data_IF_639364767350
#
_entry.id   IF_639364767350
#
_cell.length_a   1.000
_cell.length_b   1.000
_cell.length_c   1.000
_cell.angle_alpha   90.00
_cell.angle_beta   90.00
_cell.angle_gamma   90.00
#
_symmetry.space_group_name_H-M   'P 1'
#
loop_
_entity.id
_entity.type
_entity.pdbx_description
1 polymer ?
#
# COMPACT_ATOMS: atom_id res chain seq x y z
N UNK A 1 23.90 17.00 3.46
CA UNK A 1 22.70 18.00 3.56
C UNK A 1 22.45 19.38 2.87
N UNK A 2 22.44 19.55 1.28
CA UNK A 2 21.81 20.59 0.81
C UNK A 2 21.30 21.14 1.18
N UNK A 3 20.93 22.68 1.55
CA UNK A 3 19.49 23.42 1.65
C UNK A 3 18.93 23.34 -0.12
N UNK A 4 18.00 22.54 -0.53
CA UNK A 4 17.06 22.53 -1.32
C UNK A 4 15.72 22.40 -1.19
N UNK A 5 14.99 23.76 -1.94
CA UNK A 5 13.71 23.85 -1.99
C UNK A 5 12.97 25.40 -0.75
N UNK A 6 13.58 26.09 -0.53
CA UNK A 6 12.33 27.10 0.05
C UNK A 6 12.09 27.57 -1.65
N UNK A 7 10.73 27.28 -2.37
CA UNK A 7 10.18 28.25 -2.97
C UNK A 7 9.99 29.91 -2.21
N UNK A 8 10.14 30.76 -2.87
CA UNK A 8 10.08 32.08 -2.66
C UNK A 8 8.91 32.74 -1.35
N UNK A 9 9.86 32.11 0.07
CA UNK A 9 8.60 32.21 0.99
C UNK A 9 9.24 33.60 1.48
N UNK A 10 8.00 34.27 1.38
CA UNK A 10 7.99 35.90 2.24
C UNK A 10 9.20 35.72 3.67
N UNK A 11 10.46 36.40 2.97
CA UNK A 11 11.80 36.77 3.75
C UNK A 11 11.42 36.98 5.48
N UNK A 12 10.28 37.63 5.05
CA UNK A 12 9.58 37.97 6.84
C UNK A 12 8.58 37.16 7.18
N UNK A 13 8.70 35.67 7.03
CA UNK A 13 8.22 34.59 7.29
C UNK A 13 9.10 34.20 8.62
N UNK A 14 8.05 34.09 9.70
CA UNK A 14 9.00 33.48 11.03
C UNK A 14 7.90 32.16 11.30
N UNK A 15 8.73 31.05 11.81
CA UNK A 15 8.20 29.80 12.33
C UNK A 15 8.35 29.26 13.31
N UNK A 16 7.46 28.76 14.17
CA UNK A 16 7.38 28.63 15.59
C UNK A 16 6.72 27.16 15.89
N UNK A 17 7.41 25.97 16.22
CA UNK A 17 7.11 24.81 16.14
C UNK A 17 6.08 24.62 17.77
N UNK A 18 5.31 24.38 18.10
CA UNK A 18 4.26 23.76 19.49
C UNK A 18 4.27 22.40 19.61
N UNK A 19 4.70 22.24 20.66
CA UNK A 19 4.57 20.76 20.92
C UNK A 19 3.93 20.96 22.39
N UNK A 20 3.11 19.87 22.54
CA UNK A 20 2.80 19.26 23.70
C UNK A 20 3.44 17.89 24.60
N UNK A 21 3.67 18.17 25.59
CA UNK A 21 4.38 17.61 26.31
C UNK A 21 3.93 15.87 27.00
N UNK A 22 4.72 14.82 26.36
CA UNK A 22 4.63 13.39 26.18
C UNK A 22 4.09 13.02 24.56
N UNK A 23 4.00 14.51 24.02
CA UNK A 23 3.45 13.83 22.91
C UNK A 23 4.75 14.08 21.05
N UNK A 24 4.52 12.97 20.67
CA UNK A 24 5.68 12.37 19.65
C UNK A 24 5.82 13.55 18.74
N UNK A 25 4.76 13.83 17.75
CA UNK A 25 4.66 15.19 16.71
C UNK A 25 4.06 16.51 17.58
N UNK A 26 4.88 17.68 16.82
CA UNK A 26 4.20 18.88 17.54
C UNK A 26 2.95 18.96 17.59
N UNK A 27 1.58 19.96 17.74
CA UNK A 27 0.50 20.05 18.22
C UNK A 27 0.68 20.86 16.83
N UNK A 28 1.15 21.85 15.97
CA UNK A 28 1.11 22.80 15.24
C UNK A 28 2.60 23.00 15.12
N UNK A 29 2.82 23.38 13.66
CA UNK A 29 3.74 24.59 13.07
C UNK A 29 3.23 25.27 12.61
N UNK A 30 3.40 26.30 12.91
CA UNK A 30 2.75 28.18 13.05
C UNK A 30 3.83 29.17 11.80
N UNK A 31 3.33 29.38 11.38
CA UNK A 31 3.96 30.65 10.34
C UNK A 31 3.09 31.86 10.50
N UNK A 32 4.26 33.01 10.98
CA UNK A 32 3.81 34.22 11.53
C UNK A 32 4.48 35.56 9.77
N UNK A 33 3.33 35.87 9.86
CA UNK A 33 3.30 37.01 8.66
C UNK A 33 2.98 38.02 9.28
N UNK A 34 3.88 39.13 9.27
CA UNK A 34 3.46 40.28 9.54
C UNK A 34 2.85 40.36 11.46
N UNK A 35 1.47 40.52 11.05
CA UNK A 35 0.86 40.39 12.47
C UNK A 35 -0.33 39.37 12.36
N UNK A 36 -0.10 38.55 10.78
CA UNK A 36 -0.84 37.51 10.65
C UNK A 36 -0.50 36.12 11.31
N UNK A 37 -1.48 35.09 11.61
CA UNK A 37 -0.59 34.14 12.28
C UNK A 37 -1.55 32.82 11.66
N UNK A 38 -0.95 31.72 11.37
CA UNK A 38 -1.08 30.64 10.74
C UNK A 38 -0.87 29.60 11.53
N UNK A 39 -1.87 28.42 11.70
CA UNK A 39 -1.09 27.16 12.03
C UNK A 39 -1.45 25.92 11.03
N UNK A 40 -0.77 25.28 10.86
CA UNK A 40 -0.65 23.92 10.37
C UNK A 40 -0.83 22.75 11.18
N UNK A 41 -2.12 22.20 11.56
CA UNK A 41 -2.51 21.17 13.08
C UNK A 41 -2.18 20.09 12.04
N UNK A 42 -3.04 19.06 12.85
CA UNK A 42 -3.26 17.54 12.66
C UNK A 42 -4.57 17.46 11.99
N UNK A 43 -5.07 18.46 11.26
CA UNK A 43 -6.04 18.85 9.78
C UNK A 43 -5.72 18.83 8.61
N UNK A 44 -3.85 18.66 8.79
CA UNK A 44 -3.03 18.41 7.65
C UNK A 44 -3.52 20.19 6.64
N UNK A 45 -3.45 21.39 7.00
CA UNK A 45 -3.72 22.44 6.22
C UNK A 45 -3.33 23.59 7.25
N UNK A 46 -3.52 24.83 6.56
CA UNK A 46 -2.94 26.42 7.01
C UNK A 46 -4.29 26.59 7.58
N UNK A 47 -4.10 27.08 8.53
CA UNK A 47 -6.06 28.28 8.71
C UNK A 47 -5.27 28.61 9.80
N UNK A 48 -5.84 29.85 10.11
CA UNK A 48 -5.82 31.36 10.69
C UNK A 48 -5.84 30.60 12.40
N UNK A 49 -4.81 31.40 12.67
CA UNK A 49 -4.92 30.90 14.39
C UNK A 49 -4.48 31.80 15.45
N UNK A 50 -5.08 31.49 16.96
CA UNK A 50 -4.04 32.06 17.68
C UNK A 50 -3.49 31.05 18.99
N UNK A 51 -2.68 30.16 18.57
CA UNK A 51 -2.11 29.24 19.35
C UNK A 51 -1.17 29.88 19.86
N UNK A 52 0.04 31.03 19.47
CA UNK A 52 0.75 31.02 20.49
C UNK A 52 0.50 32.05 21.49
N UNK A 53 -0.53 32.86 21.52
CA UNK A 53 -1.59 33.91 22.83
C UNK A 53 -2.05 32.67 23.60
N UNK A 54 -2.13 31.41 23.21
CA UNK A 54 -2.63 30.61 24.00
C UNK A 54 -1.62 30.09 24.60
N UNK A 55 0.15 29.56 24.36
CA UNK A 55 0.83 29.11 24.72
C UNK A 55 1.33 29.38 26.55
N UNK A 56 0.95 30.70 26.55
CA UNK A 56 1.41 31.16 28.16
C UNK A 56 0.09 30.47 29.06
N UNK A 57 -1.13 30.09 28.60
CA UNK A 57 -2.33 29.84 29.62
C UNK A 57 -2.20 28.02 29.51
N UNK A 58 -1.77 27.54 28.13
CA UNK A 58 -1.15 26.24 28.52
C UNK A 58 -0.26 25.37 29.11
N UNK A 59 0.04 25.01 30.06
CA UNK A 59 1.05 24.29 30.83
C UNK A 59 2.20 23.62 30.25
N UNK A 60 1.50 23.01 29.73
CA UNK A 60 2.07 21.35 29.08
C UNK A 60 2.15 21.87 27.55
N UNK A 61 2.31 23.07 27.23
CA UNK A 61 2.52 23.53 25.72
C UNK A 61 3.83 24.46 25.58
N UNK A 62 4.57 24.23 24.71
CA UNK A 62 5.78 24.54 24.71
C UNK A 62 5.79 25.16 23.08
N UNK A 63 5.87 26.67 23.12
CA UNK A 63 6.67 26.99 21.62
C UNK A 63 7.85 27.05 21.46
N UNK A 64 8.93 26.75 20.41
CA UNK A 64 9.97 27.11 19.97
C UNK A 64 10.19 27.72 19.08
N UNK A 65 10.96 28.57 18.37
CA UNK A 65 11.44 29.08 17.08
C UNK A 65 12.02 28.06 16.11
N UNK A 66 11.77 28.08 15.24
CA UNK A 66 12.05 27.24 13.82
C UNK A 66 12.69 27.87 12.83
N UNK A 67 13.79 27.82 12.04
CA UNK A 67 14.45 28.02 11.31
C UNK A 67 13.16 27.59 9.83
N UNK A 68 12.90 27.65 8.75
CA UNK A 68 12.33 27.44 7.54
C UNK A 68 12.67 25.69 7.43
N UNK A 69 13.84 24.93 7.10
CA UNK A 69 13.99 23.98 7.28
C UNK A 69 13.56 22.73 8.16
N UNK A 70 13.51 23.10 9.32
CA UNK A 70 13.35 22.72 10.21
C UNK A 70 11.93 22.70 10.62
N UNK A 71 11.31 23.80 10.30
CA UNK A 71 9.53 23.70 10.67
C UNK A 71 9.16 22.74 9.07
N UNK A 72 9.86 23.24 8.39
CA UNK A 72 9.52 21.95 6.80
C UNK A 72 9.78 20.63 7.15
N UNK A 73 10.94 20.08 7.86
CA UNK A 73 10.94 18.48 8.79
C UNK A 73 9.78 18.36 9.36
N UNK A 74 8.81 19.03 10.29
CA UNK A 74 8.08 18.89 11.09
C UNK A 74 6.91 18.76 10.19
N UNK A 75 6.55 19.28 9.40
CA UNK A 75 5.08 19.60 8.32
C UNK A 75 5.12 18.64 7.89
N UNK A 76 6.29 17.47 6.88
CA UNK A 76 6.78 16.49 6.40
C UNK A 76 6.12 15.34 7.46
N UNK A 77 7.10 15.37 8.57
CA UNK A 77 6.87 14.17 9.35
C UNK A 77 4.99 14.02 9.92
N UNK A 78 4.58 15.14 10.29
CA UNK A 78 3.22 15.36 10.69
C UNK A 78 2.27 14.93 9.34
N UNK A 79 2.31 15.39 8.10
CA UNK A 79 1.90 14.86 7.17
C UNK A 79 1.69 13.34 6.84
N UNK A 80 3.08 12.83 7.15
CA UNK A 80 3.51 11.60 6.97
C UNK A 80 2.87 10.92 7.69
N UNK A 81 2.91 10.42 9.21
CA UNK A 81 2.53 10.21 10.56
C UNK A 81 0.87 10.15 10.71
N UNK A 82 0.69 10.87 10.74
CA UNK A 82 -1.06 11.56 10.68
C UNK A 82 -1.80 10.69 9.31
N UNK A 83 -1.25 11.11 7.98
CA UNK A 83 -1.75 10.23 6.88
C UNK A 83 -1.88 8.73 6.87
N UNK A 84 -0.37 7.96 7.22
CA UNK A 84 -0.27 6.59 7.67
C UNK A 84 -1.05 6.05 8.55
N UNK A 85 -1.43 7.07 9.65
CA UNK A 85 -2.46 6.40 10.60
C UNK A 85 -3.97 6.51 10.46
N UNK A 86 -4.05 7.54 9.50
CA UNK A 86 -5.80 7.48 9.20
C UNK A 86 -5.92 7.06 8.18
N UNK A 87 -5.01 6.24 7.06
CA UNK A 87 -5.50 5.49 5.67
C UNK A 87 -4.83 4.51 5.61
N UNK A 88 -3.89 3.67 6.41
CA UNK A 88 -3.32 2.66 6.22
C UNK A 88 -4.20 1.81 7.00
N UNK A 89 -5.24 1.01 6.96
CA UNK A 89 -6.37 -0.13 7.13
C UNK A 89 -6.09 -1.50 7.01
N UNK A 90 -6.11 -2.06 8.19
CA UNK A 90 -5.93 -3.61 7.33
C UNK A 90 -7.68 -3.61 6.89
N UNK A 91 -8.65 -2.72 6.64
CA UNK A 91 -9.81 -2.83 6.41
C UNK A 91 -9.60 -2.25 4.68
N UNK A 92 -8.82 -1.85 4.13
CA UNK A 92 -8.70 -1.20 2.89
C UNK A 92 -8.46 -2.70 2.19
N UNK A 93 -9.10 -2.23 0.50
CA UNK A 93 -8.67 -3.29 -0.19
C UNK A 93 -7.50 -3.48 -0.48
N UNK A 94 -6.46 -2.10 -0.45
CA UNK A 94 -5.60 -1.48 -0.95
C UNK A 94 -4.95 -0.50 -0.02
N UNK A 95 -3.84 -0.61 0.61
CA UNK A 95 -3.19 0.70 0.77
C UNK A 95 -2.85 1.10 -0.21
N UNK A 96 -2.92 2.44 -0.41
CA UNK A 96 -2.61 3.78 -1.44
C UNK A 96 -1.87 4.70 -1.06
N UNK A 97 -0.70 4.88 -1.81
CA UNK A 97 0.32 5.80 -1.74
C UNK A 97 0.52 6.72 -2.79
N UNK A 98 1.15 8.11 -2.30
CA UNK A 98 1.39 9.18 -3.27
C UNK A 98 2.99 8.96 -2.99
N UNK A 99 4.01 8.95 -3.86
CA UNK A 99 5.58 9.42 -3.92
C UNK A 99 5.43 10.79 -4.38
N UNK A 100 6.94 11.38 -3.97
CA UNK A 100 7.19 12.74 -4.03
C UNK A 100 8.78 12.98 -4.99
N UNK A 101 9.09 13.64 -5.76
CA UNK A 101 10.30 14.03 -6.34
C UNK A 101 11.37 14.74 -4.92
N UNK A 102 10.51 15.58 -4.27
CA UNK A 102 10.74 16.59 -3.55
C UNK A 102 10.32 16.27 -1.80
N UNK A 103 10.54 16.18 -0.61
CA UNK A 103 10.12 15.95 0.57
C UNK A 103 9.03 17.03 0.74
N UNK A 104 9.23 18.10 0.38
CA UNK A 104 8.01 19.35 0.76
C UNK A 104 6.43 18.76 -0.37
N UNK A 105 6.58 18.21 -1.51
CA UNK A 105 5.56 17.52 -2.31
C UNK A 105 4.61 17.10 -1.55
N UNK A 106 4.96 16.81 -0.43
CA UNK A 106 3.54 16.08 0.27
C UNK A 106 2.69 16.87 0.66
N UNK A 107 3.13 18.14 0.79
CA UNK A 107 1.68 19.31 1.38
C UNK A 107 0.77 19.54 0.39
N UNK A 108 1.57 19.13 -0.89
CA UNK A 108 0.19 19.20 -2.17
C UNK A 108 0.43 18.51 -3.15
N UNK A 109 -1.09 17.78 -2.98
CA UNK A 109 -1.17 16.41 -4.10
C UNK A 109 -1.17 16.85 -5.56
N UNK A 110 -0.94 18.09 -6.38
CA UNK A 110 -0.68 18.72 -7.52
C UNK A 110 0.20 18.21 -8.19
N UNK A 111 1.15 17.98 -6.71
CA UNK A 111 2.53 17.65 -7.38
C UNK A 111 2.88 16.62 -7.02
N UNK A 112 2.60 15.27 -7.11
CA UNK A 112 2.29 13.78 -6.61
C UNK A 112 3.38 13.19 -7.98
N UNK A 113 4.41 12.91 -7.97
CA UNK A 113 5.56 12.17 -8.87
C UNK A 113 4.60 10.82 -9.75
N UNK A 114 4.26 10.01 -8.88
CA UNK A 114 3.75 8.68 -8.54
C UNK A 114 2.33 8.47 -7.71
N UNK A 115 1.22 7.43 -7.82
CA UNK A 115 0.26 6.39 -7.28
C UNK A 115 0.55 5.19 -7.30
N UNK A 116 1.24 4.73 -6.09
CA UNK A 116 1.68 3.45 -5.79
C UNK A 116 0.18 2.68 -4.87
N UNK A 117 -0.02 1.22 -5.31
CA UNK A 117 -1.19 0.49 -4.19
C UNK A 117 0.20 -0.52 -3.90
N UNK A 118 -0.38 -1.12 -2.83
CA UNK A 118 0.18 -2.14 -2.28
C UNK A 118 -0.49 -3.64 -2.68
N UNK A 119 -0.97 -4.33 -3.13
CA UNK A 119 -1.98 -5.54 -3.22
C UNK A 119 -1.08 -6.52 -1.88
N UNK A 120 -2.49 -7.47 -1.44
CA UNK A 120 -2.35 -7.96 -0.40
C UNK A 120 -1.25 -9.11 -0.66
N UNK A 121 0.31 -9.07 -0.24
CA UNK A 121 1.31 -10.30 -0.86
C UNK A 121 1.53 -10.52 -2.33
N UNK A 122 1.73 -8.98 -2.35
CA UNK A 122 2.54 -8.82 -4.04
C UNK A 122 3.22 -7.44 -3.48
N UNK A 123 4.78 -7.27 -4.37
CA UNK A 123 4.69 -6.25 -4.63
C UNK A 123 4.44 -4.88 -4.78
N UNK A 124 4.79 -4.04 -4.52
CA UNK A 124 4.24 -2.66 -4.79
C UNK A 124 3.89 -2.36 -5.94
N UNK A 125 3.32 -2.28 -6.67
CA UNK A 125 2.58 -1.65 -7.90
C UNK A 125 2.31 0.12 -8.00
N UNK A 126 3.03 0.40 -9.26
CA UNK A 126 2.71 1.58 -9.64
C UNK A 126 1.39 1.98 -10.87
N UNK A 127 0.61 3.09 -10.70
CA UNK A 127 -0.07 3.61 -11.47
C UNK A 127 0.72 3.71 -12.56
N UNK A 128 0.19 3.26 -14.40
CA UNK A 128 0.91 3.78 -15.36
C UNK A 128 0.17 4.27 -16.00
N UNK A 129 -1.19 4.54 -15.24
CA UNK A 129 -1.96 5.74 -16.43
C UNK A 129 -3.15 4.96 -16.92
N UNK A 130 -4.72 5.26 -16.72
CA UNK A 130 -5.64 4.15 -18.14
C UNK A 130 -6.04 2.89 -17.05
N UNK A 131 -6.21 3.07 -16.02
CA UNK A 131 -6.21 1.63 -14.97
C UNK A 131 -5.46 0.31 -15.30
N UNK A 132 -4.17 1.03 -16.07
CA UNK A 132 -2.61 -0.45 -16.05
C UNK A 132 -1.98 -0.13 -14.68
N UNK A 133 -1.28 -1.32 -13.88
CA UNK A 133 -0.36 -1.04 -12.98
C UNK A 133 0.41 -1.51 -13.03
N UNK A 134 1.89 -1.34 -13.13
CA UNK A 134 2.90 -2.02 -13.20
C UNK A 134 3.82 -2.32 -12.01
N UNK A 135 4.41 -3.97 -11.80
CA UNK A 135 5.55 -3.98 -10.76
C UNK A 135 6.50 -2.93 -10.28
N UNK A 136 6.57 -2.17 -9.18
CA UNK A 136 7.49 -1.05 -8.65
C UNK A 136 7.97 -1.80 -7.61
N UNK A 137 9.05 -1.10 -7.03
CA UNK A 137 9.73 -0.84 -5.62
C UNK A 137 10.05 0.51 -5.24
N UNK A 138 9.52 1.27 -5.69
CA UNK A 138 9.74 2.57 -5.28
C UNK A 138 9.72 2.68 -3.99
N UNK A 139 8.50 2.32 -2.69
CA UNK A 139 8.28 2.42 -1.54
C UNK A 139 9.84 2.33 -0.92
N UNK A 140 9.70 0.74 -1.02
CA UNK A 140 11.27 -0.09 -1.13
C UNK A 140 12.36 0.74 -1.00
N UNK A 141 12.51 1.65 -1.89
CA UNK A 141 13.76 2.39 -2.67
C UNK A 141 13.86 3.29 -1.39
N UNK A 142 12.69 4.07 -1.30
CA UNK A 142 12.26 5.23 -0.42
C UNK A 142 12.85 4.23 0.89
N UNK A 143 12.32 3.97 1.53
CA UNK A 143 12.10 3.00 2.87
C UNK A 143 13.28 2.60 3.14
N UNK A 144 14.47 2.23 2.38
CA UNK A 144 16.30 1.54 2.36
C UNK A 144 16.92 2.80 2.21
N UNK A 145 16.69 3.97 2.21
CA UNK A 145 17.48 5.21 2.11
C UNK A 145 18.53 5.44 0.32
N UNK A 146 17.44 4.60 -0.76
CA UNK A 146 18.38 4.80 -1.86
C UNK A 146 17.69 5.76 -3.10
N UNK A 147 16.64 6.12 -2.50
CA UNK A 147 15.75 7.46 -2.78
C UNK A 147 15.55 8.65 -1.62
N UNK A 148 16.90 9.19 -1.40
CA UNK A 148 16.91 9.68 -0.17
C UNK A 148 16.25 10.79 0.00
N UNK A 149 15.94 11.68 -1.50
CA UNK A 149 15.27 13.12 -1.71
C UNK A 149 13.93 12.86 -1.57
N UNK A 150 13.57 11.67 -1.89
CA UNK A 150 11.92 11.16 -2.13
C UNK A 150 10.99 11.34 -0.76
N UNK A 151 9.99 11.30 -0.87
CA UNK A 151 8.85 11.02 -0.12
C UNK A 151 7.89 10.17 -0.45
N UNK A 152 6.76 9.62 0.73
CA UNK A 152 5.78 9.27 0.43
C UNK A 152 4.69 9.18 1.69
N UNK A 153 3.41 9.50 0.97
CA UNK A 153 2.27 9.38 2.05
C UNK A 153 1.22 8.50 1.75
N UNK A 154 0.65 7.87 2.75
CA UNK A 154 -0.45 6.96 2.53
C UNK A 154 -1.81 8.09 2.37
N UNK A 155 -3.27 7.51 1.03
CA UNK A 155 -3.96 8.47 0.43
C UNK A 155 -5.36 7.75 0.90
N UNK A 156 -6.05 8.32 0.73
CA UNK A 156 -7.48 8.00 1.27
C UNK A 156 -8.28 6.99 -0.27
N UNK A 157 -9.09 6.67 -0.31
CA UNK A 157 -9.50 6.42 -1.67
C UNK A 157 -9.76 6.83 -3.02
N UNK A 158 -10.29 8.37 -2.18
CA UNK A 158 -10.92 9.86 -2.58
C UNK A 158 -9.87 9.95 -3.14
N UNK A 159 -8.35 10.35 -2.15
CA UNK A 159 -7.50 10.83 -3.08
C UNK A 159 -6.30 9.97 -3.86
N UNK A 160 -6.59 9.11 -3.45
CA UNK A 160 -5.96 7.96 -4.90
C UNK A 160 -6.51 8.01 -5.89
N UNK A 161 -8.03 8.33 -6.03
CA UNK A 161 -8.56 8.65 -7.38
C UNK A 161 -8.43 10.00 -7.90
N UNK A 162 -7.87 10.94 -6.95
CA UNK A 162 -7.83 12.04 -7.37
C UNK A 162 -6.28 12.45 -8.07
N UNK A 163 -5.61 11.58 -7.32
CA UNK A 163 -4.49 11.40 -8.15
C UNK A 163 -4.19 10.40 -9.32
N UNK A 164 -4.97 9.43 -9.55
CA UNK A 164 -5.44 8.84 -10.71
C UNK A 164 -5.47 9.95 -12.11
N UNK A 165 -6.86 10.72 -11.80
CA UNK A 165 -6.96 11.38 -12.40
C UNK A 165 -5.86 12.58 -13.16
N UNK A 166 -5.12 12.59 -11.91
CA UNK A 166 -3.86 13.58 -12.52
C UNK A 166 -3.14 12.97 -13.31
N UNK A 167 -2.54 11.39 -12.58
CA UNK A 167 -1.45 11.07 -14.18
C UNK A 167 -2.05 10.77 -14.80
N UNK A 168 -3.19 10.18 -15.81
CA UNK A 168 -3.98 10.38 -16.65
C UNK A 168 -4.13 11.47 -17.69
N UNK A 169 -4.54 12.99 -16.88
CA UNK A 169 -4.61 14.02 -17.27
C UNK A 169 -3.13 14.67 -18.04
N UNK A 170 -2.11 13.98 -16.94
CA UNK A 170 -0.46 14.42 -17.64
C UNK A 170 -0.13 13.25 -19.05
N UNK A 171 -0.44 12.05 -18.89
CA UNK A 171 -0.31 11.36 -20.12
C UNK A 171 -1.39 11.99 -21.22
N UNK A 172 -2.22 12.33 -21.15
CA UNK A 172 -3.13 13.54 -22.15
C UNK A 172 -2.42 14.50 -23.23
N UNK A 173 -1.40 14.92 -22.11
CA UNK A 173 -0.81 15.95 -22.41
C UNK A 173 0.30 16.13 -23.39
N UNK A 174 0.82 14.69 -23.03
CA UNK A 174 2.66 14.35 -23.51
C UNK A 174 2.47 13.72 -24.77
N UNK A 175 1.42 13.38 -24.90
CA UNK A 175 0.89 12.10 -25.57
C UNK A 175 0.18 12.04 -26.86
N UNK A 176 -0.05 11.39 -27.99
CA UNK A 176 -0.68 11.24 -28.94
C UNK A 176 -1.41 9.64 -29.16
N UNK A 177 -2.31 9.58 -29.49
CA UNK A 177 -2.84 8.00 -29.30
C UNK A 177 -3.48 7.64 -30.81
N UNK A 178 -3.63 6.38 -31.20
CA UNK A 178 -3.62 6.42 -32.53
C UNK A 178 -4.14 4.52 -31.91
N UNK A 179 -5.00 4.09 -32.82
CA UNK A 179 -5.39 2.47 -32.88
C UNK A 179 -5.32 2.13 -34.06
N UNK A 180 -4.20 0.98 -34.14
CA UNK A 180 -3.84 0.62 -35.25
C UNK A 180 -5.00 -0.61 -35.76
N UNK A 181 -5.19 -0.39 -36.96
CA UNK A 181 -6.35 -1.73 -37.45
C UNK A 181 -5.76 -2.27 -38.88
N UNK A 182 -5.93 -3.76 -38.76
CA UNK A 182 -5.42 -4.51 -40.31
C UNK A 182 -6.83 -4.77 -40.44
N UNK A 183 -7.15 -4.64 -42.13
CA UNK A 183 -8.77 -4.61 -42.26
C UNK A 183 -9.76 -4.72 -41.56
N UNK A 184 -9.57 -3.55 -40.96
CA UNK A 184 -10.67 -2.64 -39.82
C UNK A 184 -10.66 -3.43 -38.85
N UNK A 185 -10.13 -4.75 -37.94
CA UNK A 185 -9.59 -5.10 -36.76
C UNK A 185 -8.77 -4.27 -36.10
N UNK A 186 -8.91 -3.85 -34.73
CA UNK A 186 -7.80 -3.16 -33.76
C UNK A 186 -7.11 -4.79 -33.39
N UNK A 187 -5.44 -4.27 -33.87
CA UNK A 187 -4.57 -4.99 -33.79
C UNK A 187 -3.48 -4.48 -32.60
N UNK A 188 -3.50 -3.24 -32.45
CA UNK A 188 -2.56 -2.56 -31.62
C UNK A 188 -3.46 -1.25 -31.18
N UNK A 189 -3.03 -0.92 -30.10
CA UNK A 189 -3.03 0.78 -28.91
C UNK A 189 -1.58 1.02 -29.11
N UNK A 190 -1.25 2.25 -29.69
CA UNK A 190 -0.12 2.64 -29.79
C UNK A 190 0.02 4.21 -29.56
N UNK A 191 0.42 4.44 -28.50
CA UNK A 191 0.61 5.94 -28.26
C UNK A 191 2.18 6.53 -28.29
N UNK A 192 1.93 7.84 -28.72
CA UNK A 192 2.88 8.10 -29.22
C UNK A 192 3.70 9.37 -28.51
N UNK A 193 4.89 9.92 -28.10
CA UNK A 193 5.32 10.87 -27.23
C UNK A 193 5.52 12.11 -28.29
N UNK A 194 4.77 13.62 -27.92
CA UNK A 194 4.51 14.16 -29.29
C UNK A 194 6.15 15.11 -29.41
N UNK A 195 6.68 15.20 -27.87
CA UNK A 195 7.79 15.66 -27.71
C UNK A 195 9.14 15.19 -28.06
N UNK A 196 8.62 14.16 -28.73
CA UNK A 196 10.04 12.99 -29.17
C UNK A 196 9.49 12.66 -29.83
N UNK A 197 9.52 12.64 -31.28
CA UNK A 197 8.85 12.43 -32.33
C UNK A 197 9.40 10.98 -33.05
N UNK A 198 10.99 11.42 -33.20
CA UNK A 198 12.10 10.43 -33.79
C UNK A 198 12.73 9.68 -32.95
N UNK A 199 12.54 9.66 -31.33
CA UNK A 199 13.34 9.11 -30.25
C UNK A 199 13.01 7.42 -30.71
N UNK A 200 14.01 6.45 -29.93
CA UNK A 200 13.71 5.21 -29.89
C UNK A 200 12.67 4.51 -29.20
N UNK A 201 11.86 5.73 -28.63
CA UNK A 201 11.09 5.98 -27.07
C UNK A 201 9.89 6.41 -27.99
N UNK A 202 9.90 6.70 -28.77
CA UNK A 202 8.77 7.80 -28.93
C UNK A 202 7.52 7.27 -29.52
N UNK A 203 7.56 6.00 -29.71
CA UNK A 203 6.40 5.22 -30.26
C UNK A 203 6.00 4.16 -29.41
N UNK A 204 5.01 3.51 -28.45
CA UNK A 204 4.89 2.18 -27.45
C UNK A 204 3.23 1.88 -28.65
N UNK A 205 3.59 0.40 -28.47
CA UNK A 205 2.31 -0.54 -29.03
C UNK A 205 1.99 -1.15 -27.72
N UNK A 206 0.58 -1.04 -27.85
CA UNK A 206 0.29 -2.35 -26.80
C UNK A 206 -0.48 -3.30 -28.12
N UNK A 207 -0.27 -4.64 -28.01
CA UNK A 207 -1.08 -5.61 -28.30
C UNK A 207 -1.77 -6.69 -28.23
N UNK A 208 -2.07 -6.22 -26.15
CA UNK A 208 -2.79 -7.61 -25.80
C UNK A 208 -1.89 -8.11 -24.91
N UNK A 209 -0.30 -7.93 -24.56
CA UNK A 209 0.55 -8.30 -23.91
C UNK A 209 1.01 -7.77 -22.95
N UNK A 210 1.29 -7.75 -21.22
CA UNK A 210 1.48 -7.24 -20.64
C UNK A 210 2.14 -5.72 -20.37
N UNK A 211 2.67 -5.75 -21.04
CA UNK A 211 4.18 -4.46 -21.03
C UNK A 211 3.99 -3.84 -23.03
N UNK A 212 4.04 -2.81 -22.64
CA UNK A 212 3.37 -2.50 -24.27
C UNK A 212 5.23 -2.18 -24.66
N UNK A 213 5.21 -2.65 -25.69
CA UNK A 213 6.85 -2.83 -26.80
C UNK A 213 6.60 -1.18 -27.55
N UNK A 214 8.57 -1.04 -27.93
CA UNK A 214 8.51 0.05 -28.86
C UNK A 214 8.17 -0.69 -30.51
N UNK A 215 7.80 0.35 -30.89
CA UNK A 215 7.13 -0.18 -32.20
C UNK A 215 7.12 1.26 -33.53
N UNK A 216 7.27 0.62 -34.59
CA UNK A 216 6.67 1.63 -35.53
C UNK A 216 5.64 1.21 -36.63
N UNK A 217 4.53 0.65 -35.78
CA UNK A 217 3.18 0.70 -36.73
C UNK A 217 2.67 1.55 -37.34
N UNK A 218 2.77 3.36 -36.71
CA UNK A 218 2.53 4.41 -37.29
C UNK A 218 3.05 4.13 -38.45
N UNK A 219 4.27 4.06 -39.29
CA UNK A 219 4.90 4.03 -39.90
C UNK A 219 4.76 3.39 -40.81
N UNK A 220 4.62 2.06 -40.59
CA UNK A 220 4.12 0.52 -41.25
C UNK A 220 2.72 1.37 -41.95
N UNK A 221 1.75 1.79 -41.40
CA UNK A 221 0.87 2.17 -41.29
C UNK A 221 0.23 2.72 -42.76
N UNK A 222 0.73 3.66 -42.72
CA UNK A 222 1.37 4.53 -43.97
C UNK A 222 1.92 4.22 -45.51
N UNK A 223 2.65 2.88 -45.00
CA UNK A 223 3.12 1.50 -46.57
C UNK A 223 2.17 0.22 -46.26
N UNK A 224 1.51 0.02 -45.58
CA UNK A 224 1.03 -1.00 -45.95
C UNK A 224 -0.36 -1.03 -46.28
N UNK A 225 -1.35 -1.43 -47.44
CA UNK A 225 -2.46 -1.29 -47.84
C UNK A 225 -3.69 -1.59 -46.94
N UNK A 226 -3.58 -2.51 -46.03
CA UNK A 226 -4.39 -3.37 -45.54
C UNK A 226 -4.10 -2.98 -43.94
N UNK A 227 -3.35 -1.72 -43.88
CA UNK A 227 -3.05 -1.52 -42.36
C UNK A 227 -3.44 0.19 -42.00
N UNK A 228 -4.30 0.60 -41.08
CA UNK A 228 -4.68 1.79 -40.71
C UNK A 228 -4.19 2.19 -39.37
N UNK A 229 -4.03 3.70 -39.35
CA UNK A 229 -4.04 4.31 -37.65
C UNK A 229 -4.66 5.31 -37.86
N UNK A 230 -6.15 5.19 -36.83
CA UNK A 230 -6.95 5.73 -36.40
C UNK A 230 -6.38 6.89 -34.98
N UNK A 231 -6.12 8.42 -35.17
CA UNK A 231 -6.18 8.82 -34.17
C UNK A 231 -7.51 8.85 -33.38
N UNK A 232 -6.95 9.39 -32.05
CA UNK A 232 -8.38 8.76 -31.06
C UNK A 232 -8.32 9.42 -29.91
N UNK A 233 -9.44 9.60 -29.02
CA UNK A 233 -8.91 9.30 -27.58
C UNK A 233 -8.59 8.85 -26.64
N UNK A 234 -7.83 8.88 -25.70
CA UNK A 234 -7.90 8.40 -24.68
C UNK A 234 -8.48 6.75 -23.89
N UNK A 235 -9.58 7.21 -24.08
CA UNK A 235 -10.42 6.67 -23.10
C UNK A 235 -10.85 5.32 -24.76
N UNK A 236 -10.90 5.66 -26.20
CA UNK A 236 -10.76 4.74 -26.88
C UNK A 236 -9.81 3.92 -27.39
N UNK A 237 -8.66 4.13 -26.47
CA UNK A 237 -7.09 3.41 -26.66
C UNK A 237 -7.47 2.68 -25.11
N UNK A 238 -7.90 2.65 -24.40
CA UNK A 238 -7.63 2.19 -22.67
C UNK A 238 -9.00 0.91 -23.21
N UNK A 239 -10.32 1.40 -24.37
CA UNK A 239 -11.16 -0.08 -24.61
C UNK A 239 -10.80 -0.74 -25.17
N UNK A 240 -9.66 -0.69 -26.19
CA UNK A 240 -8.86 -1.27 -27.60
C UNK A 240 -8.28 -2.05 -26.93
N UNK A 241 -7.22 -1.65 -25.73
CA UNK A 241 -6.35 -2.17 -25.03
C UNK A 241 -6.69 -3.44 -23.83
N UNK A 242 -7.69 -2.90 -23.20
CA UNK A 242 -8.90 -4.43 -22.87
C UNK A 242 -9.57 -5.38 -23.95
N UNK A 243 -9.79 -4.72 -25.03
CA UNK A 243 -10.70 -5.80 -25.70
C UNK A 243 -9.10 -6.82 -26.31
N UNK A 244 -7.89 -5.92 -26.79
CA UNK A 244 -6.47 -6.91 -27.30
C UNK A 244 -6.32 -7.43 -26.05
N UNK A 245 -6.17 -7.40 -24.36
CA UNK A 245 -5.93 -8.07 -23.60
C UNK A 245 -6.91 -9.45 -23.56
N UNK A 246 -8.44 -9.25 -23.60
CA UNK A 246 -8.78 -10.24 -23.65
C UNK A 246 -8.95 -11.28 -24.91
N UNK A 247 -8.48 -10.88 -26.02
CA UNK A 247 -8.22 -11.51 -27.02
C UNK A 247 -7.03 -12.47 -27.37
N UNK A 248 -5.83 -11.81 -26.35
CA UNK A 248 -4.73 -12.47 -26.11
C UNK A 248 -4.61 -13.33 -25.58
N UNK A 249 -5.31 -13.21 -23.92
CA UNK A 249 -5.26 -14.03 -22.70
C UNK A 249 -6.27 -15.33 -22.94
N UNK A 250 -7.36 -14.79 -23.80
CA UNK A 250 -8.30 -15.97 -24.63
C UNK A 250 -7.81 -17.12 -25.44
N UNK A 251 -6.65 -16.81 -26.55
CA UNK A 251 -5.89 -17.62 -27.39
C UNK A 251 -4.61 -18.10 -26.58
N UNK A 252 -4.25 -17.31 -25.65
CA UNK A 252 -2.56 -17.65 -25.07
C UNK A 252 -2.82 -18.63 -24.33
N UNK A 253 -4.68 -18.83 -23.94
CA UNK A 253 -4.81 -19.63 -22.67
C UNK A 253 -6.56 -20.71 -23.04
N UNK A 254 -6.03 -20.85 -24.38
CA UNK A 254 -7.20 -21.94 -24.57
C UNK A 254 -7.04 -23.05 -24.14
N UNK A 255 -6.36 -23.79 -23.86
CA UNK A 255 -5.92 -25.49 -23.49
C UNK A 255 -5.76 -25.39 -21.91
N UNK A 256 -5.68 -24.24 -21.07
CA UNK A 256 -5.54 -24.04 -19.78
C UNK A 256 -5.84 -23.60 -18.64
N UNK A 257 -7.08 -23.01 -18.80
CA UNK A 257 -8.17 -22.48 -18.23
C UNK A 257 -8.62 -23.50 -17.15
N UNK A 258 -7.91 -22.99 -16.20
CA UNK A 258 -8.67 -23.10 -14.43
C UNK A 258 -10.09 -22.93 -14.11
N UNK A 259 -9.72 -22.01 -15.24
CA UNK A 259 -11.38 -20.96 -14.38
C UNK A 259 -11.16 -19.33 -14.75
N UNK A 260 -11.97 -18.63 -14.67
CA UNK A 260 -12.21 -17.07 -15.22
C UNK A 260 -12.04 -16.14 -13.87
N UNK A 261 -11.13 -15.02 -14.19
CA UNK A 261 -11.57 -13.94 -13.49
C UNK A 261 -13.12 -13.40 -13.86
N UNK A 262 -13.90 -12.59 -13.21
CA UNK A 262 -14.80 -11.58 -13.70
C UNK A 262 -14.72 -10.43 -13.49
N UNK A 263 -15.28 -9.28 -14.00
CA UNK A 263 -15.23 -7.93 -13.88
C UNK A 263 -16.16 -7.22 -14.34
N UNK A 264 -16.38 -5.90 -13.75
CA UNK A 264 -17.76 -5.03 -13.51
C UNK A 264 -18.02 -4.49 -14.90
N UNK A 265 -17.09 -3.90 -15.30
CA UNK A 265 -16.46 -3.08 -17.08
C UNK A 265 -15.61 -3.54 -17.63
N UNK A 266 -15.35 -3.41 -19.44
CA UNK A 266 -14.55 -3.61 -19.71
C UNK A 266 -13.43 -3.13 -19.48
N UNK A 267 -12.82 -2.39 -19.10
CA UNK A 267 -11.45 -1.60 -18.73
C UNK A 267 -11.18 -1.90 -17.75
N UNK A 268 -11.70 -2.30 -16.64
CA UNK A 268 -11.32 -3.62 -15.50
C UNK A 268 -10.61 -4.59 -15.79
N UNK A 269 -10.59 -4.99 -16.63
CA UNK A 269 -9.87 -6.96 -17.34
C UNK A 269 -7.98 -6.33 -17.55
N UNK A 270 -7.60 -4.75 -17.68
CA UNK A 270 -6.15 -4.37 -17.86
C UNK A 270 -5.56 -4.07 -16.46
N UNK A 271 -6.27 -4.35 -15.53
CA UNK A 271 -6.05 -5.19 -13.91
C UNK A 271 -6.35 -6.70 -13.35
N UNK A 272 -5.64 -7.27 -13.30
CA UNK A 272 -6.29 -8.56 -12.69
C UNK A 272 -6.69 -8.44 -11.18
N UNK A 273 -6.75 -7.64 -10.60
CA UNK A 273 -6.55 -7.07 -9.48
C UNK A 273 -8.31 -6.51 -9.46
N UNK A 274 -8.41 -5.87 -10.11
CA UNK A 274 -10.38 -5.24 -10.43
C UNK A 274 -11.20 -6.08 -10.83
N UNK A 275 -10.93 -7.41 -10.81
CA UNK A 275 -11.83 -8.58 -10.37
C UNK A 275 -12.32 -8.39 -9.22
N UNK A 276 -13.83 -9.31 -9.02
CA UNK A 276 -14.87 -8.98 -8.31
C UNK A 276 -14.99 -10.59 -7.87
N UNK A 277 -14.97 -11.25 -9.02
CA UNK A 277 -14.93 -12.72 -8.80
C UNK A 277 -14.22 -13.96 -9.41
N UNK A 278 -13.99 -14.76 -9.02
CA UNK A 278 -13.43 -16.10 -9.64
C UNK A 278 -14.01 -17.25 -9.48
N UNK A 279 -14.81 -17.72 -10.94
CA UNK A 279 -15.54 -18.87 -11.14
C UNK A 279 -14.54 -19.76 -12.02
N UNK A 280 -15.30 -20.92 -11.76
CA UNK A 280 -14.87 -22.27 -12.90
C UNK A 280 -15.40 -22.50 -14.21
N UNK A 281 -16.54 -21.76 -14.37
CA UNK A 281 -16.95 -21.84 -15.81
C UNK A 281 -17.45 -20.19 -15.78
N UNK A 282 -17.85 -19.54 -16.98
CA UNK A 282 -18.81 -18.06 -17.64
C UNK A 282 -19.86 -18.99 -17.22
N UNK A 283 -20.80 -17.73 -16.79
CA UNK A 283 -22.46 -17.42 -17.24
C UNK A 283 -22.82 -16.75 -18.27
N UNK A 284 -23.60 -16.38 -18.67
CA UNK A 284 -24.03 -15.31 -19.78
C UNK A 284 -24.04 -13.65 -19.12
N UNK A 285 -23.97 -13.42 -17.67
CA UNK A 285 -23.90 -12.36 -16.69
C UNK A 285 -22.19 -11.90 -16.73
N UNK A 286 -21.56 -12.79 -17.11
CA UNK A 286 -19.85 -12.57 -17.14
C UNK A 286 -19.90 -12.17 -18.43
N UNK A 287 -20.04 -11.12 -18.61
CA UNK A 287 -19.87 -9.98 -19.73
C UNK A 287 -18.06 -9.88 -20.01
N UNK A 288 -17.44 -9.54 -19.05
CA UNK A 288 -16.14 -9.28 -18.91
C UNK A 288 -15.39 -10.09 -18.02
N UNK A 289 -14.34 -10.83 -18.47
CA UNK A 289 -13.83 -12.60 -18.16
C UNK A 289 -12.60 -12.26 -18.84
N UNK A 290 -11.86 -13.01 -17.93
CA UNK A 290 -9.93 -13.35 -18.68
C UNK A 290 -9.98 -14.74 -18.18
N UNK A 291 -9.35 -15.77 -18.63
CA UNK A 291 -9.04 -17.25 -18.30
C UNK A 291 -7.79 -17.21 -17.65
N UNK A 292 -8.35 -17.91 -16.52
CA UNK A 292 -6.61 -17.95 -15.52
C UNK A 292 -6.04 -19.31 -15.93
N UNK A 293 -4.61 -19.18 -15.26
CA UNK A 293 -4.39 -20.17 -15.01
C UNK A 293 -4.13 -20.46 -13.91
N UNK A 294 -3.71 -22.05 -13.49
CA UNK A 294 -4.38 -22.52 -11.86
C UNK A 294 -3.44 -21.67 -10.82
N UNK A 295 -2.47 -21.09 -10.93
CA UNK A 295 -1.59 -19.95 -10.19
C UNK A 295 -2.47 -18.89 -9.83
N UNK A 296 -2.55 -18.31 -10.90
CA UNK A 296 -3.04 -17.47 -10.82
C UNK A 296 -4.57 -17.05 -10.54
N UNK A 297 -5.24 -18.21 -10.81
CA UNK A 297 -6.44 -18.40 -9.88
C UNK A 297 -6.65 -18.91 -8.40
N UNK A 298 -5.77 -19.35 -8.49
CA UNK A 298 -5.22 -19.32 -6.69
C UNK A 298 -5.42 -18.46 -5.63
N UNK A 299 -4.02 -17.26 -6.83
CA UNK A 299 -3.76 -16.33 -6.06
C UNK A 299 -4.90 -15.17 -6.12
N UNK A 300 -5.95 -14.83 -7.19
CA UNK A 300 -6.76 -13.88 -7.09
C UNK A 300 -7.28 -14.11 -6.21
N UNK A 301 -8.24 -15.86 -6.10
CA UNK A 301 -9.17 -16.32 -5.17
C UNK A 301 -8.89 -15.84 -3.72
N UNK A 302 -7.83 -15.60 -2.95
CA UNK A 302 -6.82 -15.72 -2.15
C UNK A 302 -6.92 -13.97 -1.61
N UNK A 303 -6.50 -13.07 -3.11
CA UNK A 303 -6.91 -12.17 -2.63
C UNK A 303 -8.35 -11.07 -2.69
N UNK A 304 -9.20 -11.72 -3.18
CA UNK A 304 -11.08 -11.65 -3.24
C UNK A 304 -11.26 -12.09 -2.23
N UNK A 305 -10.75 -13.16 -1.20
CA UNK A 305 -10.84 -13.52 -0.03
C UNK A 305 -11.11 -12.50 1.02
N UNK A 306 -9.12 -12.65 0.91
CA UNK A 306 -9.13 -11.23 2.18
C UNK A 306 -10.02 -9.62 1.96
N UNK A 307 -10.20 -9.33 0.63
CA UNK A 307 -10.77 -8.40 0.02
C UNK A 307 -12.53 -8.11 0.77
N UNK A 308 -12.80 -9.24 0.47
CA UNK A 308 -14.33 -9.43 0.81
C UNK A 308 -14.54 -9.79 2.35
N UNK A 309 -13.42 -10.48 3.13
CA UNK A 309 -12.88 -10.56 4.56
C UNK A 309 -13.23 -9.04 4.72
N UNK A 310 -12.59 -8.10 4.82
CA UNK A 310 -12.20 -6.85 4.66
C UNK A 310 -13.65 -6.32 4.65
N UNK A 311 -14.28 -6.14 3.82
CA UNK A 311 -15.46 -5.89 3.38
C UNK A 311 -16.65 -5.86 4.67
N UNK A 312 -16.50 -7.40 4.78
CA UNK A 312 -17.67 -8.21 5.99
C UNK A 312 -17.23 -7.67 6.94
N UNK A 313 -16.03 -7.20 8.02
CA UNK A 313 -15.17 -7.32 9.05
C UNK A 313 -16.72 -6.13 9.96
N UNK A 314 -16.11 -6.93 10.93
CA UNK A 314 -17.03 -6.26 12.17
C UNK A 314 -17.07 -6.47 13.96
N UNK A 315 -16.77 -5.56 14.42
CA UNK A 315 -16.12 -5.53 15.30
C UNK A 315 -17.31 -6.47 16.33
N UNK A 316 -16.33 -7.81 17.20
CA UNK A 316 -16.70 -8.48 18.07
C UNK A 316 -15.96 -8.34 19.66
N UNK A 317 -17.17 -7.99 20.54
CA UNK A 317 -16.64 -7.16 21.97
C UNK A 317 -15.77 -5.87 21.81
N UNK A 318 -16.21 -5.16 20.63
CA UNK A 318 -15.52 -3.69 20.80
C UNK A 318 -13.82 -3.90 19.81
N UNK A 319 -13.64 -5.02 19.18
CA UNK A 319 -12.56 -5.14 18.61
C UNK A 319 -12.65 -5.91 17.49
N UNK A 320 -11.72 -5.33 16.68
CA UNK A 320 -11.42 -6.06 15.42
C UNK A 320 -10.41 -7.25 15.10
N UNK A 321 -10.51 -8.22 15.11
CA UNK A 321 -9.53 -9.49 15.26
C UNK A 321 -9.30 -10.00 13.57
N UNK A 322 -8.10 -10.64 13.35
CA UNK A 322 -7.20 -10.86 12.42
C UNK A 322 -6.41 -11.85 12.40
N UNK A 323 -6.40 -13.06 11.84
CA UNK A 323 -5.62 -14.37 11.32
C UNK A 323 -4.38 -13.49 10.61
N UNK A 324 -3.24 -14.07 11.12
CA UNK A 324 -2.24 -14.19 10.56
C UNK A 324 -1.87 -15.22 9.64
N UNK A 325 -0.96 -14.86 8.30
CA UNK A 325 -0.62 -16.11 7.83
C UNK A 325 0.77 -15.27 6.89
N UNK A 326 1.09 -16.81 6.77
CA UNK A 326 3.45 -16.44 5.81
C UNK A 326 2.91 -16.46 4.15
N UNK A 327 2.06 -16.75 3.35
CA UNK A 327 1.57 -16.41 2.52
C UNK A 327 -0.03 -16.26 2.17
N UNK A 328 0.12 -15.62 1.22
CA UNK A 328 -1.45 -15.15 0.66
C UNK A 328 -2.56 -16.38 0.35
N UNK A 329 -1.83 -17.54 -0.32
CA UNK A 329 -2.42 -18.72 -0.14
C UNK A 329 -3.03 -19.08 0.98
N UNK A 330 -2.24 -19.13 2.13
CA UNK A 330 -2.43 -19.61 3.56
C UNK A 330 -4.03 -19.10 3.81
N UNK A 331 -4.16 -17.59 3.46
CA UNK A 331 -5.80 -17.74 3.91
C UNK A 331 -6.85 -18.62 3.09
N UNK A 332 -6.51 -19.07 2.59
CA UNK A 332 -7.54 -20.57 1.70
C UNK A 332 -8.27 -21.11 3.27
N UNK A 333 -7.42 -21.87 3.90
CA UNK A 333 -7.45 -22.50 4.99
C UNK A 333 -7.21 -21.47 6.41
N UNK A 334 -7.96 -21.00 7.52
CA UNK A 334 -8.05 -20.86 8.60
C UNK A 334 -7.25 -21.56 9.27
N UNK A 335 -6.91 -22.57 9.25
CA UNK A 335 -5.93 -23.56 10.48
C UNK A 335 -4.47 -23.46 9.59
N UNK A 336 -4.28 -22.53 8.67
CA UNK A 336 -2.70 -22.69 8.71
C UNK A 336 -2.66 -21.00 9.02
N UNK A 337 -3.27 -20.21 9.64
CA UNK A 337 -3.06 -19.07 10.41
C UNK A 337 -2.03 -19.39 12.12
N UNK A 338 -1.17 -18.81 12.07
CA UNK A 338 0.00 -19.02 12.49
C UNK A 338 0.09 -17.67 13.68
N UNK A 339 -0.84 -17.14 13.94
CA UNK A 339 -1.08 -16.02 14.77
C UNK A 339 -2.58 -15.13 14.85
N UNK A 340 -2.94 -14.78 15.59
CA UNK A 340 -3.98 -14.04 16.25
C UNK A 340 -4.05 -12.64 16.62
N UNK A 341 -4.55 -11.60 15.72
CA UNK A 341 -4.05 -10.32 16.36
C UNK A 341 -5.39 -9.48 16.63
N UNK A 342 -5.33 -8.42 17.44
CA UNK A 342 -6.72 -7.76 17.36
C UNK A 342 -6.59 -6.44 17.79
N UNK A 343 -7.27 -5.13 17.40
CA UNK A 343 -7.55 -3.64 17.65
C UNK A 343 -8.44 -2.81 18.10
N UNK A 344 -8.71 -2.32 18.78
CA UNK A 344 -10.02 -2.00 19.07
C UNK A 344 -10.85 -1.23 17.88
N UNK A 345 -12.24 -1.57 18.05
CA UNK A 345 -12.91 -0.82 17.03
C UNK A 345 -13.32 0.88 16.82
N UNK A 346 -12.48 1.34 17.98
CA UNK A 346 -12.47 3.06 18.06
C UNK A 346 -11.18 3.53 17.82
N UNK A 347 -10.59 2.83 17.42
CA UNK A 347 -9.28 3.55 16.26
C UNK A 347 -8.36 3.64 16.84
N UNK A 348 -8.33 3.37 17.98
CA UNK A 348 -6.74 3.12 19.30
C UNK A 348 -5.81 2.22 18.50
N UNK A 349 -4.49 2.53 18.02
CA UNK A 349 -3.64 1.92 17.19
C UNK A 349 -3.15 0.74 18.24
N UNK A 350 -3.95 0.27 19.39
CA UNK A 350 -3.28 -0.20 20.28
C UNK A 350 -3.41 -1.83 19.89
N UNK A 351 -2.51 -2.43 19.09
CA UNK A 351 -2.43 -3.62 18.82
C UNK A 351 -2.24 -4.91 19.62
N UNK A 352 -2.83 -6.00 19.81
CA UNK A 352 -2.94 -6.89 20.44
C UNK A 352 -2.56 -8.05 20.12
N UNK A 353 -1.51 -9.01 20.20
CA UNK A 353 -1.71 -10.26 19.97
C UNK A 353 -2.02 -11.83 20.64
N UNK A 354 -2.48 -12.66 20.42
CA UNK A 354 -3.18 -13.53 21.27
C UNK A 354 -1.61 -14.41 21.68
N UNK A 355 -1.92 -15.06 22.98
CA UNK A 355 -0.95 -15.67 23.74
C UNK A 355 -1.69 -17.11 23.87
N UNK A 356 -2.34 -17.30 24.69
CA UNK A 356 -3.18 -18.19 25.37
C UNK A 356 -3.90 -18.27 26.39
N UNK A 357 -5.14 -19.26 26.38
CA UNK A 357 -6.02 -19.01 27.73
C UNK A 357 -6.81 -17.43 27.64
N UNK A 358 -7.13 -16.55 26.22
CA UNK A 358 -7.40 -15.18 26.31
C UNK A 358 -6.80 -14.38 27.22
N UNK A 359 -5.38 -14.80 27.04
CA UNK A 359 -4.26 -13.89 26.94
C UNK A 359 -3.73 -13.40 25.71
N UNK A 360 -3.99 -11.61 26.18
CA UNK A 360 -3.05 -10.59 24.89
C UNK A 360 -2.29 -9.97 25.42
N UNK A 361 -1.31 -9.57 24.29
CA UNK A 361 -0.39 -8.70 24.26
C UNK A 361 0.00 -7.87 23.85
N UNK A 362 0.26 -6.44 23.66
CA UNK A 362 0.55 -5.23 22.98
C UNK A 362 1.87 -5.84 21.98
N UNK A 363 1.65 -5.61 20.60
CA UNK A 363 2.38 -5.63 19.20
C UNK A 363 2.39 -4.70 18.66
N UNK A 364 3.51 -4.53 17.43
CA UNK A 364 3.41 -3.57 16.51
C UNK A 364 2.23 -4.02 15.57
N UNK A 365 1.53 -3.02 14.57
CA UNK A 365 0.64 -3.15 13.55
C UNK A 365 1.70 -4.38 12.50
N UNK A 366 0.65 -5.05 12.59
CA UNK A 366 1.43 -5.96 11.04
C UNK A 366 1.67 -5.74 9.97
N UNK A 367 3.01 -4.46 9.41
CA UNK A 367 3.21 -4.17 8.11
C UNK A 367 3.18 -4.80 7.25
N UNK A 368 3.91 -5.92 7.53
CA UNK A 368 4.21 -6.94 6.40
C UNK A 368 4.04 -8.02 5.78
N UNK A 369 2.69 -8.30 6.85
CA UNK A 369 1.92 -10.00 7.21
C UNK A 369 0.68 -10.28 6.50
N UNK A 370 0.44 -11.05 6.34
CA UNK A 370 -0.99 -11.21 5.79
C UNK A 370 -2.06 -11.57 6.29
N UNK A 371 -2.62 -10.30 6.73
CA UNK A 371 -4.04 -10.83 7.74
C UNK A 371 -5.55 -11.03 6.96
N UNK A 372 -5.95 -11.50 7.77
CA UNK A 372 -7.77 -11.67 7.51
C UNK A 372 -8.32 -11.39 7.83
N UNK A 373 -9.13 -10.72 8.09
CA UNK A 373 -10.62 -10.42 9.47
C UNK A 373 -11.26 -11.29 9.34
N UNK A 374 -11.35 -11.44 10.56
CA UNK A 374 -12.08 -12.82 11.39
C UNK A 374 -13.48 -12.50 11.65
N UNK A 375 -14.98 -13.32 11.31
CA UNK A 375 -16.08 -13.67 11.89
C UNK A 375 -16.13 -14.33 13.06
N UNK A 376 -17.06 -14.32 13.86
CA UNK A 376 -17.14 -14.76 15.54
C UNK A 376 -16.68 -15.99 15.21
N UNK A 377 -17.08 -17.12 14.46
CA UNK A 377 -16.96 -18.54 14.00
C UNK A 377 -15.45 -18.38 13.76
N UNK A 378 -14.93 -17.30 12.99
CA UNK A 378 -13.63 -17.81 12.47
C UNK A 378 -12.39 -17.59 13.32
N UNK A 379 -12.83 -16.99 14.54
CA UNK A 379 -11.99 -16.23 15.92
C UNK A 379 -11.52 -17.85 16.34
N UNK A 380 -13.39 -18.11 16.90
CA UNK A 380 -13.16 -19.75 17.69
C UNK A 380 -12.65 -20.60 16.90
N UNK A 381 -12.69 -20.88 15.50
CA UNK A 381 -11.63 -21.82 14.90
C UNK A 381 -10.18 -21.42 15.60
N UNK A 382 -9.86 -20.59 14.71
CA UNK A 382 -8.01 -20.10 14.63
C UNK A 382 -7.76 -19.74 16.20
N UNK A 383 -8.87 -19.50 17.15
CA UNK A 383 -7.90 -19.46 18.61
C UNK A 383 -7.69 -21.18 19.23
N UNK A 384 -9.20 -21.86 18.93
CA UNK A 384 -9.02 -23.73 18.94
C UNK A 384 -7.07 -24.15 18.46
N UNK A 385 -7.01 -23.49 17.06
CA UNK A 385 -5.87 -23.82 16.32
C UNK A 385 -4.93 -23.07 16.45
N UNK A 386 -5.14 -22.49 17.35
CA UNK A 386 -3.61 -21.26 17.49
C UNK A 386 -3.37 -22.23 19.54
N UNK A 387 -4.39 -22.66 20.35
CA UNK A 387 -3.83 -22.84 21.35
C UNK A 387 -3.35 -24.50 21.03
N UNK A 388 -3.84 -25.36 20.56
CA UNK A 388 -3.02 -26.61 19.94
C UNK A 388 -2.33 -26.93 19.44
N UNK A 389 -1.30 -25.81 19.13
CA UNK A 389 -0.42 -25.62 17.68
C UNK A 389 0.93 -26.06 19.09
N UNK A 390 1.95 -27.23 18.69
CA UNK A 390 2.75 -27.89 19.56
C UNK A 390 3.74 -26.60 19.61
N UNK A 391 4.26 -25.70 18.72
CA UNK A 391 5.28 -24.63 19.48
C UNK A 391 5.05 -23.25 18.16
N UNK A 392 5.14 -22.62 18.56
CA UNK A 392 5.36 -20.69 18.41
C UNK A 392 6.34 -19.97 18.82
N UNK A 393 6.91 -19.75 17.44
CA UNK A 393 8.38 -18.78 18.18
C UNK A 393 8.13 -17.00 18.10
N UNK A 394 8.44 -16.39 18.71
CA UNK A 394 8.15 -15.16 18.93
C UNK A 394 9.94 -13.87 19.04
N UNK A 395 9.95 -13.25 18.60
CA UNK A 395 10.91 -12.39 18.69
C UNK A 395 10.38 -11.12 19.52
N UNK A 396 11.42 -11.06 20.72
CA UNK A 396 11.23 -9.73 21.38
C UNK A 396 12.03 -8.80 20.82
N UNK A 397 11.70 -7.31 20.52
CA UNK A 397 12.11 -6.47 20.74
C UNK A 397 12.37 -5.06 21.43
N UNK A 398 13.50 -4.13 22.00
CA UNK A 398 13.65 -3.17 22.56
C UNK A 398 14.45 -2.17 22.05
N UNK A 399 14.46 -0.99 22.78
CA UNK A 399 15.18 0.15 21.69
C UNK A 399 16.41 0.39 21.04
N UNK A 400 17.27 -0.67 21.95
CA UNK A 400 18.37 -1.61 21.28
C UNK A 400 18.69 -2.54 20.47
N UNK A 401 17.17 -2.96 20.01
CA UNK A 401 17.58 -4.10 19.07
C UNK A 401 16.71 -5.46 19.56
N UNK A 402 17.25 -6.56 18.61
CA UNK A 402 16.49 -7.95 19.09
C UNK A 402 17.13 -8.13 20.77
N UNK A 403 16.28 -8.55 21.77
CA UNK A 403 16.11 -8.71 23.50
C UNK A 403 16.10 -10.14 23.24
N UNK A 404 15.23 -10.72 22.45
CA UNK A 404 15.06 -12.34 22.70
C UNK A 404 14.47 -13.03 21.42
N UNK A 405 14.75 -14.43 21.22
CA UNK A 405 13.89 -15.12 20.33
C UNK A 405 13.06 -16.15 21.72
N UNK A 406 11.83 -16.55 21.37
CA UNK A 406 10.93 -16.98 22.73
C UNK A 406 10.42 -18.11 21.54
N UNK A 407 10.20 -19.41 22.55
CA UNK A 407 9.51 -20.53 21.83
C UNK A 407 8.16 -20.71 23.21
N UNK A 408 6.93 -20.95 22.70
CA UNK A 408 5.99 -20.77 23.39
C UNK A 408 5.31 -22.55 23.01
N UNK A 409 5.78 -23.54 23.50
CA UNK A 409 5.11 -24.52 23.56
C UNK A 409 4.18 -24.63 24.63
N UNK A 410 3.06 -25.87 24.29
CA UNK A 410 1.96 -25.94 24.51
C UNK A 410 1.80 -25.88 26.36
N UNK A 411 3.06 -26.04 26.96
CA UNK A 411 3.69 -26.13 28.36
C UNK A 411 4.39 -24.92 28.72
N UNK A 412 5.22 -24.52 28.03
CA UNK A 412 6.46 -23.85 29.02
C UNK A 412 6.28 -22.59 27.70
N UNK A 413 6.83 -21.53 28.25
CA UNK A 413 8.16 -20.57 27.33
C UNK A 413 9.32 -20.75 27.65
N UNK A 414 10.19 -20.49 26.75
CA UNK A 414 11.36 -20.95 26.50
C UNK A 414 12.42 -19.86 25.27
N UNK A 415 13.55 -19.32 25.70
CA UNK A 415 14.12 -18.81 25.12
C UNK A 415 15.33 -18.94 24.93
N UNK A 416 16.00 -18.85 23.25
CA UNK A 416 17.10 -19.20 22.65
C UNK A 416 18.37 -18.22 23.28
N UNK A 417 19.06 -19.39 23.66
CA UNK A 417 20.21 -19.19 24.08
C UNK A 417 21.64 -19.83 23.20
N UNK A 418 22.43 -19.28 23.28
CA UNK A 418 23.71 -19.88 22.53
C UNK A 418 23.83 -21.64 22.30
N UNK A 419 23.52 -22.15 23.56
CA UNK A 419 23.01 -23.50 23.61
C UNK A 419 22.10 -24.24 23.57
N UNK A 420 20.77 -23.57 23.04
CA UNK A 420 19.48 -23.88 22.84
C UNK A 420 18.65 -23.34 23.77
N UNK A 421 17.36 -24.18 23.66
CA UNK A 421 15.95 -23.37 24.23
C UNK A 421 16.13 -23.44 25.82
N UNK A 422 15.84 -22.68 26.49
CA UNK A 422 16.15 -22.46 28.02
C UNK A 422 14.34 -22.20 28.34
N UNK A 423 13.65 -22.64 29.36
CA UNK A 423 12.47 -22.19 30.25
C UNK A 423 13.06 -20.06 30.89
N UNK A 424 11.61 -19.82 30.45
CA UNK A 424 11.99 -18.24 30.07
C UNK A 424 10.63 -17.94 31.22
N UNK A 425 11.06 -16.75 31.80
CA UNK A 425 9.62 -15.70 32.38
C UNK A 425 9.56 -14.27 31.85
N UNK A 426 10.18 -14.04 30.67
CA UNK A 426 10.31 -13.30 29.73
C UNK A 426 8.53 -12.05 29.41
N UNK A 427 7.90 -13.23 29.51
CA UNK A 427 6.40 -12.50 28.81
C UNK A 427 5.63 -12.28 30.54
N UNK A 428 6.50 -13.01 31.61
CA UNK A 428 5.81 -12.45 32.29
C UNK A 428 6.18 -10.76 32.97
N UNK A 429 7.84 -10.76 32.57
CA UNK A 429 8.28 -9.12 32.91
C UNK A 429 7.81 -8.46 32.04
N UNK A 430 7.48 -8.67 30.71
CA UNK A 430 7.21 -7.77 29.53
C UNK A 430 6.01 -6.62 30.22
N UNK A 431 4.77 -7.47 31.00
CA UNK A 431 4.24 -6.37 31.64
C UNK A 431 4.47 -4.94 32.18
N UNK A 432 5.84 -5.34 32.68
CA UNK A 432 6.61 -4.29 33.10
C UNK A 432 7.72 -3.44 32.65
N UNK A 433 7.53 -3.72 31.13
CA UNK A 433 8.58 -3.00 29.75
C UNK A 433 8.02 -2.54 28.86
N UNK A 434 6.80 -1.23 28.87
CA UNK A 434 6.04 -0.99 27.84
C UNK A 434 7.03 -0.76 26.93
N UNK A 435 8.09 -0.35 26.63
CA UNK A 435 9.05 -0.43 25.19
C UNK A 435 9.46 -1.44 24.67
N UNK A 436 8.85 -2.51 24.51
CA UNK A 436 9.66 -4.28 24.38
C UNK A 436 8.40 -4.49 23.39
N UNK A 437 8.61 -4.70 21.95
CA UNK A 437 7.63 -4.65 21.08
C UNK A 437 7.87 -6.75 20.44
N UNK A 438 6.65 -7.15 21.15
CA UNK A 438 6.94 -9.00 20.38
C UNK A 438 6.16 -8.76 19.11
N UNK A 439 7.08 -9.55 18.00
CA UNK A 439 6.65 -9.86 17.03
C UNK A 439 6.79 -11.78 16.52
N UNK A 440 5.40 -12.09 15.88
CA UNK A 440 5.63 -13.38 15.87
C UNK A 440 6.79 -13.70 14.93
N UNK A 441 7.54 -14.69 14.79
CA UNK A 441 9.02 -15.36 13.50
C UNK A 441 8.34 -16.65 13.08
N UNK A 442 8.69 -16.99 12.19
CA UNK A 442 8.84 -18.23 11.43
C UNK A 442 9.67 -18.95 12.18
N UNK A 443 9.05 -20.20 12.38
CA UNK A 443 9.95 -21.41 12.71
C UNK A 443 11.79 -21.57 11.68
N UNK A 444 12.60 -20.58 12.30
CA UNK A 444 13.75 -21.24 11.31
C UNK A 444 14.27 -22.34 11.22
N UNK A 445 13.93 -23.12 10.20
CA UNK A 445 14.19 -24.16 10.03
C UNK A 445 15.86 -24.95 10.50
N UNK A 446 15.40 -25.91 11.45
CA UNK A 446 16.78 -26.10 12.76
C UNK A 446 18.24 -26.11 11.99
N UNK A 447 19.05 -25.50 10.50
CA UNK A 447 19.84 -26.29 10.28
C UNK A 447 20.52 -24.35 9.18
N UNK A 448 19.68 -23.52 9.87
CA UNK A 448 20.64 -22.15 9.69
C UNK A 448 20.92 -21.08 10.51
N UNK A 449 21.02 -21.26 11.82
CA UNK A 449 21.35 -20.29 13.08
C UNK A 449 22.68 -20.56 13.07
N UNK A 450 23.84 -20.98 12.33
CA UNK A 450 25.09 -20.57 12.72
C UNK A 450 25.75 -19.35 11.97
N UNK A 451 25.49 -18.09 12.74
CA UNK A 451 26.68 -17.04 13.22
C UNK A 451 25.91 -16.03 13.09
#
# INVERSE_FOLDING_TARGET
MGDYCASEEDPDARYVVVHVEGQRLPLAVVRLTGEVEEAFTHDLRWEPSDLLSRVPSEPDWQARDANVGHANGFLVEMVKTIRARTYESELTDYNYYASFKQALGVLDLTTVDRLIRRPEGEVEEEYAGHETWEPSDKLHRIDFGHDVHEEYIALSLTEAAYVKRLVDAQWDRGCSHHVVLVDGLPVAAVTKVVDNPDGELGELAFTGEPEPQPSRLLAQATREPRMTAVQTSMASIVETMARLTMRWRTRARAEETAGYAVFHRLTDVLDLDSAYDVVPKLKPRHEFSLPLNSSERDDLAARLRVRNARRAARPISGHLYFAMFWRLRGVMNLDNAYSLVRVPADGSEQWEMYLRDGRWLRTSKPRKLITLPLTRTGLDRVTRRIASAESRFFEIRGEQGRVALLRLTGSAEETSQGSGWVPSELLGRWQDEPEWVISAVKPVGTGQLTR
#
